data_IF_897514299930
#
_entry.id   IF_897514299930
#
_cell.length_a   1.000
_cell.length_b   1.000
_cell.length_c   1.000
_cell.angle_alpha   90.00
_cell.angle_beta   90.00
_cell.angle_gamma   90.00
#
_symmetry.space_group_name_H-M   'P 1'
#
loop_
_entity.id
_entity.type
_entity.pdbx_description
1 polymer ?
#
# COMPACT_ATOMS: atom_id res chain seq x y z
N UNK A 1 -29.24 -10.52 27.49
CA UNK A 1 -28.57 -8.80 28.56
C UNK A 1 -27.46 -9.34 29.06
N UNK A 2 -26.34 -9.23 28.58
CA UNK A 2 -24.75 -9.63 28.95
C UNK A 2 -24.31 -8.76 30.26
N UNK A 3 -24.29 -9.07 31.40
CA UNK A 3 -24.21 -8.17 32.69
C UNK A 3 -22.64 -8.65 32.78
N UNK A 4 -22.11 -7.16 32.86
CA UNK A 4 -20.69 -7.09 33.17
C UNK A 4 -20.72 -7.59 34.39
N UNK A 5 -19.73 -8.66 34.46
CA UNK A 5 -19.20 -9.35 35.58
C UNK A 5 -18.39 -8.83 36.99
N UNK A 6 -17.72 -7.47 36.12
CA UNK A 6 -16.99 -7.01 37.03
C UNK A 6 -17.36 -5.95 38.10
N UNK A 7 -18.72 -5.54 37.18
CA UNK A 7 -19.78 -4.81 38.62
C UNK A 7 -21.07 -5.99 39.13
N UNK A 8 -21.29 -7.00 38.75
CA UNK A 8 -22.13 -8.39 39.18
C UNK A 8 -21.99 -8.59 40.55
N UNK A 9 -20.08 -9.08 40.82
CA UNK A 9 -19.65 -9.54 41.71
C UNK A 9 -19.59 -9.04 42.92
N UNK A 10 -19.38 -7.60 42.72
CA UNK A 10 -19.18 -6.43 43.81
C UNK A 10 -20.43 -6.41 44.28
N UNK A 11 -21.44 -6.28 43.58
CA UNK A 11 -22.92 -6.36 44.34
C UNK A 11 -23.47 -7.57 44.97
N UNK A 12 -23.06 -8.18 44.73
CA UNK A 12 -23.53 -9.72 45.70
C UNK A 12 -22.51 -9.58 47.08
N UNK A 13 -21.97 -8.57 47.46
CA UNK A 13 -21.61 -8.22 49.12
C UNK A 13 -22.36 -7.23 49.31
N UNK A 14 -23.18 -7.10 48.64
CA UNK A 14 -24.38 -5.21 49.00
C UNK A 14 -25.50 -6.35 50.57
N UNK A 15 -26.33 -5.53 51.70
CA UNK A 15 -26.85 -6.17 52.40
C UNK A 15 -28.09 -6.57 51.68
N UNK A 16 -28.11 -6.59 50.70
CA UNK A 16 -29.58 -6.56 49.80
C UNK A 16 -29.43 -8.08 49.58
N UNK A 17 -28.26 -8.61 49.60
CA UNK A 17 -27.96 -9.84 49.03
C UNK A 17 -28.13 -11.12 50.33
N UNK A 18 -27.94 -10.38 51.58
CA UNK A 18 -27.99 -11.07 52.07
C UNK A 18 -29.43 -12.13 52.99
N UNK A 19 -28.48 -13.44 53.06
CA UNK A 19 -30.28 -14.47 52.97
C UNK A 19 -30.35 -14.40 54.09
N UNK A 20 -30.71 -13.71 55.45
CA UNK A 20 -31.28 -13.00 56.39
C UNK A 20 -32.23 -12.07 55.89
N UNK A 21 -32.14 -11.16 55.00
CA UNK A 21 -33.20 -10.06 54.34
C UNK A 21 -33.56 -10.92 53.31
N UNK A 22 -33.20 -11.69 52.67
CA UNK A 22 -34.30 -12.61 51.74
C UNK A 22 -35.66 -13.52 52.57
N UNK A 23 -35.13 -14.01 53.28
CA UNK A 23 -35.76 -15.09 54.52
C UNK A 23 -36.94 -13.81 54.99
N UNK A 24 -36.41 -13.06 55.34
CA UNK A 24 -37.32 -11.77 56.16
C UNK A 24 -38.33 -10.94 55.56
N UNK A 25 -38.32 -11.27 54.49
CA UNK A 25 -38.88 -10.77 53.06
C UNK A 25 -40.10 -11.65 52.78
N UNK A 26 -40.25 -13.10 53.49
CA UNK A 26 -41.31 -13.67 53.06
C UNK A 26 -42.24 -14.02 54.71
N UNK A 27 -41.34 -13.27 55.50
CA UNK A 27 -41.78 -13.69 56.87
C UNK A 27 -42.37 -11.95 57.11
N UNK A 28 -44.00 -11.99 57.23
CA UNK A 28 -44.41 -10.96 58.19
C UNK A 28 -44.29 -10.91 59.26
N UNK A 29 -44.66 -9.54 60.01
CA UNK A 29 -44.04 -9.41 61.49
C UNK A 29 -45.82 -10.04 62.28
N UNK A 30 -46.75 -10.47 61.48
CA UNK A 30 -48.05 -11.30 61.99
C UNK A 30 -48.14 -12.35 61.83
N UNK A 31 -47.06 -13.47 60.85
CA UNK A 31 -46.90 -14.67 60.96
C UNK A 31 -47.02 -15.74 62.22
N UNK A 32 -48.00 -16.77 61.48
CA UNK A 32 -48.30 -17.75 62.89
C UNK A 32 -46.91 -19.13 62.46
N UNK A 33 -46.55 -19.53 63.53
CA UNK A 33 -45.33 -20.50 63.93
C UNK A 33 -45.81 -20.92 62.71
N UNK A 34 -46.31 -21.95 62.63
CA UNK A 34 -46.98 -23.02 61.63
C UNK A 34 -46.78 -22.70 60.02
N UNK A 35 -47.19 -21.03 60.14
CA UNK A 35 -47.43 -20.38 58.56
C UNK A 35 -45.24 -20.36 58.29
N UNK A 36 -44.97 -20.05 59.18
CA UNK A 36 -43.64 -19.78 59.08
C UNK A 36 -42.74 -20.72 58.73
N UNK A 37 -43.16 -21.72 59.67
CA UNK A 37 -42.45 -23.00 59.50
C UNK A 37 -42.71 -23.91 57.89
N UNK A 38 -43.91 -23.67 57.40
CA UNK A 38 -43.45 -24.08 56.37
C UNK A 38 -43.27 -23.45 54.86
N UNK A 39 -43.43 -22.25 55.14
CA UNK A 39 -42.37 -20.83 54.36
C UNK A 39 -41.00 -21.54 54.09
N UNK A 40 -40.74 -21.28 55.27
CA UNK A 40 -39.27 -22.06 55.67
C UNK A 40 -38.65 -22.97 55.24
N UNK A 41 -39.74 -24.45 55.03
CA UNK A 41 -39.33 -25.64 54.56
C UNK A 41 -39.30 -25.05 53.32
N UNK A 42 -40.10 -24.45 52.53
CA UNK A 42 -40.85 -24.39 51.09
C UNK A 42 -39.25 -24.07 50.48
N UNK A 43 -38.85 -23.12 51.42
CA UNK A 43 -37.79 -22.12 50.82
C UNK A 43 -36.20 -22.79 50.58
N UNK A 44 -36.39 -23.61 51.77
CA UNK A 44 -35.11 -24.78 51.72
C UNK A 44 -34.98 -25.66 50.92
N UNK A 45 -36.45 -25.91 50.50
CA UNK A 45 -36.44 -27.33 49.14
C UNK A 45 -36.34 -26.84 47.98
N UNK A 46 -37.15 -25.21 47.92
CA UNK A 46 -36.31 -24.49 46.64
C UNK A 46 -35.07 -24.19 46.53
N UNK A 47 -33.88 -23.73 47.19
CA UNK A 47 -33.09 -23.35 47.49
C UNK A 47 -32.22 -25.12 47.22
N UNK A 48 -32.51 -25.96 47.99
CA UNK A 48 -32.15 -27.12 47.55
C UNK A 48 -32.23 -27.83 46.33
N UNK A 49 -33.66 -27.35 45.38
CA UNK A 49 -33.56 -27.85 43.91
C UNK A 49 -32.48 -27.21 43.18
N UNK A 50 -32.24 -25.46 43.27
CA UNK A 50 -32.42 -24.57 43.01
C UNK A 50 -30.07 -24.69 43.02
N UNK A 51 -29.99 -24.94 44.21
CA UNK A 51 -28.50 -24.99 44.25
C UNK A 51 -27.86 -27.14 43.02
N UNK A 52 -29.21 -27.75 43.42
CA UNK A 52 -28.62 -29.19 42.54
C UNK A 52 -29.05 -28.76 41.32
N UNK A 53 -29.28 -27.91 40.78
CA UNK A 53 -29.57 -27.36 39.43
C UNK A 53 -28.58 -26.48 38.61
N UNK A 54 -28.21 -25.89 39.52
CA UNK A 54 -26.70 -25.20 39.33
C UNK A 54 -25.49 -25.83 39.41
N UNK A 55 -25.31 -26.89 40.29
CA UNK A 55 -24.29 -27.75 40.57
C UNK A 55 -24.27 -28.53 38.97
N UNK A 56 -26.05 -29.27 38.67
CA UNK A 56 -25.24 -30.03 37.77
C UNK A 56 -25.02 -29.39 36.20
N UNK A 57 -25.84 -28.20 35.86
CA UNK A 57 -25.05 -27.41 34.99
C UNK A 57 -24.01 -27.10 35.29
N UNK A 58 -23.30 -27.04 36.21
CA UNK A 58 -21.92 -26.35 36.36
C UNK A 58 -21.10 -27.40 35.83
N UNK A 59 -21.65 -29.01 35.70
CA UNK A 59 -20.81 -30.05 36.08
C UNK A 59 -20.79 -30.46 34.13
N UNK A 60 -22.00 -30.08 33.65
CA UNK A 60 -21.99 -30.47 32.25
C UNK A 60 -21.11 -29.10 31.51
N UNK A 61 -21.07 -27.45 32.09
CA UNK A 61 -20.16 -26.61 31.20
C UNK A 61 -18.55 -27.58 31.51
N UNK A 62 -18.73 -27.57 32.73
CA UNK A 62 -16.93 -28.28 33.04
C UNK A 62 -16.79 -29.64 31.81
N UNK A 63 -17.55 -30.22 32.09
CA UNK A 63 -17.65 -31.79 30.74
C UNK A 63 -17.25 -31.25 29.07
N UNK A 64 -18.16 -30.31 29.08
CA UNK A 64 -18.09 -30.08 27.66
C UNK A 64 -17.01 -28.74 27.30
N UNK A 65 -16.26 -28.40 28.70
CA UNK A 65 -15.07 -27.48 28.00
C UNK A 65 -13.56 -28.60 28.10
N UNK A 66 -13.91 -29.65 29.56
CA UNK A 66 -13.00 -31.00 28.84
C UNK A 66 -12.91 -31.36 27.73
N UNK A 67 -14.12 -31.75 26.84
CA UNK A 67 -14.12 -32.34 26.37
C UNK A 67 -13.79 -31.44 24.80
N UNK A 68 -13.59 -29.86 24.88
CA UNK A 68 -13.00 -29.02 23.92
C UNK A 68 -11.48 -29.01 23.59
N UNK A 69 -11.03 -29.47 24.86
CA UNK A 69 -9.54 -28.78 25.33
C UNK A 69 -8.53 -29.91 24.28
N UNK A 70 -8.74 -30.86 24.10
CA UNK A 70 -7.88 -31.87 22.81
C UNK A 70 -8.43 -30.99 21.74
N UNK A 71 -9.26 -30.43 21.31
CA UNK A 71 -9.58 -29.74 19.87
C UNK A 71 -8.39 -28.92 19.73
N UNK A 72 -8.56 -28.02 20.87
CA UNK A 72 -7.82 -26.60 21.13
C UNK A 72 -6.59 -26.91 20.77
N UNK A 73 -5.61 -28.17 21.59
CA UNK A 73 -4.47 -28.45 21.93
C UNK A 73 -4.04 -29.13 20.48
N UNK A 74 -4.71 -29.80 19.28
CA UNK A 74 -4.52 -30.03 18.27
C UNK A 74 -4.52 -29.07 18.02
N UNK A 75 -5.05 -27.87 17.10
CA UNK A 75 -5.06 -26.64 16.77
C UNK A 75 -3.99 -26.09 16.67
N UNK A 76 -3.53 -25.72 18.15
CA UNK A 76 -2.41 -25.32 18.38
C UNK A 76 -0.71 -25.85 18.33
N UNK A 77 -1.09 -27.06 17.99
CA UNK A 77 0.02 -28.01 17.67
C UNK A 77 0.52 -27.88 15.97
N UNK A 78 -0.88 -27.85 15.44
CA UNK A 78 -0.62 -27.53 13.86
C UNK A 78 -0.45 -26.34 13.75
N UNK A 79 -0.75 -24.96 14.40
CA UNK A 79 -0.44 -23.80 14.18
C UNK A 79 1.00 -23.84 14.52
N UNK A 80 1.78 -24.37 15.30
CA UNK A 80 3.38 -24.54 15.74
C UNK A 80 3.79 -25.10 14.71
N UNK A 81 3.53 -26.30 14.06
CA UNK A 81 4.14 -26.51 13.17
C UNK A 81 4.17 -25.66 11.52
N UNK A 82 2.71 -25.06 11.20
CA UNK A 82 2.55 -24.35 10.41
C UNK A 82 3.44 -23.03 10.49
N UNK A 83 4.05 -22.55 11.68
CA UNK A 83 5.05 -21.11 12.19
C UNK A 83 6.65 -22.02 11.70
N UNK A 84 7.14 -23.31 12.00
CA UNK A 84 8.37 -23.72 11.93
C UNK A 84 8.40 -23.89 10.42
N UNK A 85 7.67 -24.66 9.51
CA UNK A 85 7.97 -24.58 8.09
C UNK A 85 7.92 -23.28 7.31
N UNK A 86 6.73 -22.26 8.07
CA UNK A 86 7.03 -20.70 7.31
C UNK A 86 8.33 -20.16 7.57
N UNK A 87 8.69 -20.29 8.73
CA UNK A 87 10.26 -20.18 9.25
C UNK A 87 11.37 -20.57 8.47
N UNK A 88 11.40 -21.81 8.77
CA UNK A 88 12.16 -22.48 6.95
C UNK A 88 12.25 -21.84 5.91
N UNK A 89 10.82 -21.77 5.61
CA UNK A 89 10.53 -20.95 3.57
C UNK A 89 11.10 -19.82 3.92
N UNK A 90 11.06 -18.72 4.80
CA UNK A 90 11.65 -17.58 4.97
C UNK A 90 13.39 -17.43 5.06
N UNK A 91 13.76 -18.71 5.89
CA UNK A 91 15.21 -18.92 6.10
C UNK A 91 16.02 -18.78 4.70
N UNK A 92 15.16 -20.37 3.87
CA UNK A 92 15.82 -20.24 2.51
C UNK A 92 15.52 -19.24 1.36
N UNK A 93 14.91 -18.52 1.25
CA UNK A 93 14.38 -16.74 1.02
C UNK A 93 15.34 -16.15 0.79
N UNK A 94 15.38 -16.12 2.29
CA UNK A 94 16.85 -15.26 3.12
C UNK A 94 18.13 -15.16 2.22
N UNK A 95 18.55 -16.63 2.60
CA UNK A 95 19.72 -17.42 1.60
C UNK A 95 19.72 -17.22 0.41
N UNK A 96 18.59 -17.57 -0.49
CA UNK A 96 18.41 -17.07 -1.46
C UNK A 96 18.30 -15.71 -1.98
N UNK A 97 17.66 -14.73 -1.27
CA UNK A 97 18.20 -12.97 -1.25
C UNK A 97 19.59 -12.83 -1.13
N UNK A 98 20.76 -13.30 -0.68
CA UNK A 98 21.41 -13.39 0.33
C UNK A 98 22.69 -13.66 -0.95
N UNK A 99 22.29 -14.61 -1.40
CA UNK A 99 23.21 -15.37 -2.53
C UNK A 99 23.02 -14.78 -3.85
N UNK A 100 21.48 -14.20 -4.14
CA UNK A 100 21.57 -13.07 -5.59
C UNK A 100 22.42 -11.98 -5.14
N UNK A 101 22.63 -11.34 -3.77
CA UNK A 101 23.45 -10.04 -3.40
C UNK A 101 24.52 -10.17 -3.21
N UNK A 102 25.54 -11.35 -2.89
CA UNK A 102 26.74 -11.75 -3.41
C UNK A 102 27.30 -12.43 -4.94
N UNK A 103 26.14 -13.40 -5.19
CA UNK A 103 26.56 -14.17 -6.39
C UNK A 103 26.02 -13.41 -8.04
N UNK A 104 25.35 -11.58 -7.91
CA UNK A 104 25.22 -11.75 -9.36
C UNK A 104 25.87 -10.13 -8.87
N UNK A 105 27.01 -10.50 -9.40
CA UNK A 105 28.12 -9.51 -10.34
C UNK A 105 26.92 -8.54 -10.94
N UNK A 106 27.40 -7.26 -9.99
CA UNK A 106 26.22 -6.36 -11.25
C UNK A 106 26.48 -6.24 -12.41
N UNK A 107 26.93 -6.60 -13.16
CA UNK A 107 26.66 -7.14 -14.54
C UNK A 107 25.30 -6.95 -15.47
N UNK A 108 24.22 -7.85 -14.64
CA UNK A 108 22.80 -7.83 -15.35
C UNK A 108 22.05 -6.44 -14.73
N UNK A 109 22.51 -5.99 -13.60
CA UNK A 109 21.88 -4.78 -13.72
C UNK A 109 22.81 -3.18 -14.37
N UNK A 110 23.90 -3.27 -14.16
CA UNK A 110 24.56 -2.66 -14.85
C UNK A 110 24.16 -2.88 -16.24
N UNK A 111 24.15 -3.72 -17.22
CA UNK A 111 23.69 -4.53 -18.33
C UNK A 111 22.65 -3.67 -18.88
N UNK A 112 21.38 -3.63 -17.74
CA UNK A 112 20.06 -3.00 -17.56
C UNK A 112 20.16 -1.61 -17.54
N UNK A 113 21.36 -0.68 -16.98
CA UNK A 113 21.23 0.98 -17.21
C UNK A 113 21.89 1.06 -18.35
N UNK A 114 23.09 0.61 -19.13
CA UNK A 114 23.77 0.51 -20.24
C UNK A 114 22.42 0.27 -21.37
N UNK A 115 21.98 -0.76 -21.36
CA UNK A 115 20.74 -0.68 -22.19
C UNK A 115 19.83 0.63 -22.36
N UNK A 116 19.33 0.78 -21.20
CA UNK A 116 18.48 2.07 -21.11
C UNK A 116 19.04 3.40 -21.55
N UNK A 117 20.58 3.16 -20.68
CA UNK A 117 21.67 4.49 -22.11
C UNK A 117 20.95 4.08 -23.33
N UNK A 118 21.48 2.98 -23.81
CA UNK A 118 21.81 2.82 -25.46
C UNK A 118 20.44 3.32 -26.05
N UNK A 119 19.24 2.14 -25.46
CA UNK A 119 17.63 2.98 -25.94
C UNK A 119 17.56 4.61 -25.89
N UNK A 120 17.73 5.20 -24.76
CA UNK A 120 17.46 7.02 -24.58
C UNK A 120 18.42 7.32 -25.94
N UNK A 121 19.33 7.65 -25.87
CA UNK A 121 20.74 7.09 -27.30
C UNK A 121 19.88 7.19 -28.46
N UNK A 122 19.61 6.03 -28.49
CA UNK A 122 18.78 5.84 -29.99
C UNK A 122 17.48 6.59 -30.42
N UNK A 123 16.38 7.02 -29.34
CA UNK A 123 15.45 7.36 -29.32
C UNK A 123 15.88 9.10 -29.68
N UNK A 124 17.21 9.66 -29.06
CA UNK A 124 17.22 11.00 -29.50
C UNK A 124 17.79 11.15 -30.88
N UNK A 125 18.78 10.17 -31.03
CA UNK A 125 19.07 10.09 -32.57
C UNK A 125 17.74 9.76 -33.65
N UNK A 126 16.98 8.98 -33.11
CA UNK A 126 15.95 8.80 -34.08
C UNK A 126 14.63 9.95 -34.54
N UNK A 127 14.80 11.06 -33.14
CA UNK A 127 14.32 12.40 -33.34
C UNK A 127 14.80 12.88 -34.03
N UNK A 128 16.45 13.20 -33.68
CA UNK A 128 17.02 14.30 -34.63
C UNK A 128 17.05 13.60 -36.16
N UNK A 129 16.81 12.42 -36.56
CA UNK A 129 16.73 12.08 -38.01
C UNK A 129 15.80 12.52 -38.31
N UNK A 130 14.37 12.19 -37.53
CA UNK A 130 12.69 11.95 -37.93
C UNK A 130 12.88 13.83 -38.34
N UNK A 131 13.04 14.92 -37.64
CA UNK A 131 13.82 16.10 -37.74
C UNK A 131 13.97 16.47 -39.43
N UNK A 132 15.26 15.56 -39.14
CA UNK A 132 16.02 16.18 -40.40
C UNK A 132 15.58 15.61 -41.94
N UNK A 133 14.69 14.90 -41.71
CA UNK A 133 13.97 14.44 -42.65
C UNK A 133 12.51 15.08 -43.30
N UNK A 134 12.48 15.89 -42.53
CA UNK A 134 11.17 17.01 -42.65
C UNK A 134 11.99 18.12 -43.16
N UNK A 135 13.46 17.88 -42.68
CA UNK A 135 13.82 19.34 -43.57
C UNK A 135 15.16 18.80 -44.73
N UNK A 136 14.37 17.62 -45.43
CA UNK A 136 15.12 17.21 -46.56
C UNK A 136 14.80 18.51 -47.94
N UNK A 137 13.77 18.98 -47.78
CA UNK A 137 13.49 20.14 -48.89
C UNK A 137 13.68 21.30 -48.26
N UNK A 138 14.81 21.72 -48.65
CA UNK A 138 15.45 22.91 -47.84
C UNK A 138 15.14 24.10 -48.80
N UNK A 139 14.80 24.07 -49.96
CA UNK A 139 14.13 25.65 -51.10
C UNK A 139 13.02 26.18 -50.27
N UNK A 140 12.14 24.62 -49.85
CA UNK A 140 10.69 24.91 -49.34
C UNK A 140 11.03 25.92 -47.96
N UNK A 141 12.47 25.66 -47.03
CA UNK A 141 11.93 25.59 -45.92
C UNK A 141 12.68 27.51 -45.85
N UNK A 142 13.89 27.14 -46.47
CA UNK A 142 14.41 28.52 -47.22
C UNK A 142 13.32 29.86 -47.76
N UNK A 143 12.45 29.40 -48.33
CA UNK A 143 11.53 30.64 -48.81
C UNK A 143 10.84 30.74 -47.71
N UNK A 144 10.42 29.93 -46.38
CA UNK A 144 9.53 30.08 -45.63
C UNK A 144 10.36 30.88 -44.87
N UNK A 145 11.41 30.35 -43.92
CA UNK A 145 12.46 31.42 -43.22
C UNK A 145 12.53 33.31 -43.72
N UNK A 146 12.80 33.32 -45.49
CA UNK A 146 12.91 34.32 -46.27
C UNK A 146 11.45 35.37 -46.18
N UNK A 147 10.17 34.67 -46.03
CA UNK A 147 8.64 35.21 -45.71
C UNK A 147 8.18 35.44 -44.59
N UNK A 148 9.03 34.82 -43.56
CA UNK A 148 9.20 35.60 -41.91
C UNK A 148 10.06 36.52 -41.81
N UNK A 149 11.19 36.47 -42.38
CA UNK A 149 12.05 37.82 -42.54
C UNK A 149 11.61 38.90 -43.02
N UNK A 150 10.81 39.00 -44.17
CA UNK A 150 10.27 39.83 -45.10
C UNK A 150 8.63 40.17 -43.48
N UNK A 151 8.08 39.59 -43.34
CA UNK A 151 6.97 40.39 -42.18
C UNK A 151 7.66 39.93 -41.36
N UNK A 152 8.94 40.85 -40.59
CA UNK A 152 9.84 41.10 -39.64
C UNK A 152 9.39 40.47 -38.25
N UNK A 153 9.03 38.70 -38.62
CA UNK A 153 8.95 37.85 -37.18
C UNK A 153 10.33 37.35 -37.34
N UNK A 154 11.35 38.07 -36.76
CA UNK A 154 12.72 37.80 -36.78
C UNK A 154 12.63 36.80 -35.37
N UNK A 155 12.53 36.94 -34.43
CA UNK A 155 12.19 35.60 -33.34
C UNK A 155 11.89 34.56 -33.95
N UNK A 156 10.69 34.12 -34.18
CA UNK A 156 10.05 33.10 -35.28
C UNK A 156 11.28 32.47 -36.31
N UNK A 157 11.80 33.24 -36.98
CA UNK A 157 12.77 32.99 -38.00
C UNK A 157 14.60 32.38 -37.17
N UNK A 158 14.56 33.05 -36.15
CA UNK A 158 16.03 32.67 -35.42
C UNK A 158 15.80 31.12 -34.64
N UNK A 159 14.35 31.06 -34.48
CA UNK A 159 14.13 29.96 -33.63
C UNK A 159 14.27 28.70 -34.73
N UNK A 160 13.70 29.04 -35.75
CA UNK A 160 14.16 27.72 -36.75
C UNK A 160 15.47 27.90 -36.92
N UNK A 161 16.26 29.22 -37.53
CA UNK A 161 17.83 29.25 -37.75
C UNK A 161 18.84 28.00 -36.77
N UNK A 162 18.49 28.31 -35.70
CA UNK A 162 18.70 27.57 -34.29
C UNK A 162 18.91 26.31 -34.43
N UNK A 163 17.40 25.80 -34.80
CA UNK A 163 16.85 24.51 -35.07
C UNK A 163 17.90 23.97 -36.27
N UNK A 164 17.90 24.41 -37.44
CA UNK A 164 18.28 24.11 -38.52
C UNK A 164 20.03 24.02 -38.26
N UNK A 165 20.70 24.91 -37.47
CA UNK A 165 21.78 24.45 -36.70
C UNK A 165 22.23 23.37 -36.27
N UNK A 166 21.55 23.03 -35.30
CA UNK A 166 21.44 21.63 -34.64
C UNK A 166 21.56 20.57 -35.61
N UNK A 167 20.35 20.52 -36.38
CA UNK A 167 20.05 19.46 -37.15
C UNK A 167 20.99 19.46 -38.37
N UNK A 168 22.06 20.49 -38.74
CA UNK A 168 22.57 20.53 -39.97
C UNK A 168 23.78 19.37 -39.82
N UNK A 169 24.00 18.91 -38.45
CA UNK A 169 25.70 17.91 -37.82
C UNK A 169 25.41 16.47 -38.66
N UNK A 170 23.99 16.27 -38.76
CA UNK A 170 23.08 15.04 -39.41
C UNK A 170 24.08 14.58 -40.65
N UNK A 171 24.05 16.16 -41.69
CA UNK A 171 24.69 15.94 -43.02
C UNK A 171 26.63 16.00 -42.83
N UNK A 172 26.91 15.77 -41.95
CA UNK A 172 28.42 16.78 -42.12
C UNK A 172 29.27 16.00 -42.53
N UNK A 173 29.18 14.39 -43.03
CA UNK A 173 30.29 13.66 -44.02
C UNK A 173 29.61 13.64 -45.45
N UNK A 174 28.22 14.41 -45.57
CA UNK A 174 27.31 13.98 -46.86
C UNK A 174 27.92 15.46 -47.59
N UNK A 175 28.20 15.75 -48.77
CA UNK A 175 28.49 16.66 -49.63
C UNK A 175 26.97 17.28 -49.73
N UNK A 176 25.80 17.50 -49.27
CA UNK A 176 24.72 18.49 -48.74
C UNK A 176 25.36 19.45 -47.84
N UNK A 177 26.00 19.28 -46.50
CA UNK A 177 26.58 19.75 -45.36
C UNK A 177 26.77 21.34 -46.02
N UNK A 178 27.71 21.82 -46.52
CA UNK A 178 28.66 22.89 -47.36
C UNK A 178 27.42 23.90 -47.78
N UNK A 179 26.68 23.46 -48.58
CA UNK A 179 25.48 23.85 -49.16
C UNK A 179 24.09 24.39 -48.16
N UNK A 180 24.06 23.21 -47.52
CA UNK A 180 23.02 23.74 -46.11
C UNK A 180 23.71 24.76 -44.84
N UNK A 181 24.94 24.78 -44.78
CA UNK A 181 25.62 25.54 -44.01
C UNK A 181 26.13 27.14 -44.45
N UNK A 182 26.01 27.10 -45.82
CA UNK A 182 26.15 28.19 -46.75
C UNK A 182 24.76 28.97 -46.73
N UNK A 183 23.90 28.20 -46.61
CA UNK A 183 22.31 28.64 -46.72
C UNK A 183 22.10 29.30 -45.21
N UNK A 184 22.50 28.49 -44.15
CA UNK A 184 21.97 29.03 -42.90
C UNK A 184 22.69 30.31 -42.37
N UNK A 185 24.17 30.16 -43.05
CA UNK A 185 24.82 31.75 -42.85
C UNK A 185 24.20 32.83 -43.44
N UNK A 186 23.79 32.64 -44.82
CA UNK A 186 22.80 33.66 -45.38
C UNK A 186 21.51 34.46 -44.76
N UNK A 187 21.32 32.97 -44.69
CA UNK A 187 19.57 33.60 -43.82
C UNK A 187 19.70 34.09 -42.46
N UNK A 188 20.93 33.75 -41.52
CA UNK A 188 21.29 34.50 -40.46
C UNK A 188 21.82 35.85 -40.35
N UNK A 189 22.51 36.23 -41.32
CA UNK A 189 22.98 37.64 -41.85
C UNK A 189 21.67 38.60 -42.22
N UNK A 190 20.56 38.01 -42.54
CA UNK A 190 19.38 39.10 -42.98
C UNK A 190 18.54 38.95 -41.72
N UNK A 191 18.79 38.20 -40.74
CA UNK A 191 18.21 38.94 -39.26
C UNK A 191 19.22 39.70 -38.51
N UNK A 192 18.36 41.12 -38.80
CA UNK A 192 18.89 41.97 -37.89
C UNK A 192 19.53 41.59 -36.20
N UNK A 193 20.14 42.28 -36.31
CA UNK A 193 20.62 41.52 -34.02
C UNK A 193 19.74 42.38 -33.72
N UNK A 194 18.86 42.32 -33.27
CA UNK A 194 18.19 42.41 -31.85
C UNK A 194 18.84 42.05 -30.47
N UNK A 195 19.46 42.48 -30.41
CA UNK A 195 19.99 42.48 -29.31
C UNK A 195 19.34 43.55 -28.49
N UNK A 196 17.82 43.12 -27.82
CA UNK A 196 17.62 44.53 -26.95
C UNK A 196 18.44 44.03 -25.56
N UNK A 197 19.45 45.23 -25.87
CA UNK A 197 19.42 46.02 -24.77
C UNK A 197 18.52 47.20 -24.18
N UNK A 198 18.67 46.75 -22.48
CA UNK A 198 17.29 47.62 -21.71
C UNK A 198 16.02 46.92 -21.90
#
# INVERSE_FOLDING_TARGET
MQTNTNEVIPSLSSLSFLPSTYINSFLTSATSLEEAQNITTNLLLSLESESRFTIDRLQEIVNEIIQQLPQLNCDIELLHNNIVVLLEILNKKKEYAETLKKGTNNHVIDNFLHLELIKERIKATHLILKEAKEWKNIEAKKKHIELLIKDKKFQEARDIINKLKRIVEVWRETNEYKERLDMIGILEQKIPDFTEKT
#
